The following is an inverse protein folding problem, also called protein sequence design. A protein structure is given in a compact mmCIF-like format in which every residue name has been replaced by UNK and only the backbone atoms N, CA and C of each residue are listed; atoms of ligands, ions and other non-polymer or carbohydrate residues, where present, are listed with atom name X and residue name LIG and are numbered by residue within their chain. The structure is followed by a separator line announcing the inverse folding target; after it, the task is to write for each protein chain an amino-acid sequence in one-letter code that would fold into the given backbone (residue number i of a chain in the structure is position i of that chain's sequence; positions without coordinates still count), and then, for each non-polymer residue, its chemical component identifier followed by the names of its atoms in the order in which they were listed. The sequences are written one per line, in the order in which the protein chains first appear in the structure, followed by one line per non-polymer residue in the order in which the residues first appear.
data_IF_701284687225
#
_entry.id   IF_701284687225
#
_cell.length_a   1.000
_cell.length_b   1.000
_cell.length_c   1.000
_cell.angle_alpha   90.00
_cell.angle_beta   90.00
_cell.angle_gamma   90.00
#
_symmetry.space_group_name_H-M   'P 1'
#
loop_
_entity.id
_entity.type
_entity.pdbx_description
1 polymer ?
#
# COMPACT_ATOMS: atom_id res chain seq x y z
N UNK A 1 1.76 -6.08 8.94
CA UNK A 1 2.08 -5.63 7.41
C UNK A 1 3.60 -5.97 7.80
N UNK A 2 4.23 -6.67 6.82
CA UNK A 2 4.92 -7.18 6.40
C UNK A 2 6.07 -5.92 5.74
N UNK A 3 7.25 -6.77 5.34
CA UNK A 3 8.74 -5.47 5.05
C UNK A 3 7.83 -5.30 3.82
N UNK A 4 8.55 -4.01 3.06
CA UNK A 4 8.39 -3.28 2.09
C UNK A 4 6.92 -3.51 0.98
N UNK A 5 6.29 -2.74 2.11
CA UNK A 5 4.67 -2.63 1.53
C UNK A 5 4.59 -1.47 1.41
N UNK A 6 3.75 -0.91 -0.13
CA UNK A 6 3.56 0.61 0.38
C UNK A 6 2.18 0.46 0.55
N UNK A 7 1.55 1.65 1.49
CA UNK A 7 0.57 1.64 1.80
C UNK A 7 -0.16 3.49 1.40
N UNK A 8 -1.03 3.53 0.35
CA UNK A 8 -1.91 4.49 0.02
C UNK A 8 -2.31 5.18 0.87
N UNK A 9 -2.84 6.15 0.80
CA UNK A 9 -3.42 7.37 1.73
C UNK A 9 -5.16 7.08 2.03
N UNK A 10 -5.11 7.44 2.94
CA UNK A 10 -6.64 6.97 3.39
C UNK A 10 -7.08 5.57 3.65
N UNK A 11 -6.21 4.46 3.40
CA UNK A 11 -6.49 2.95 3.36
C UNK A 11 -6.72 3.13 5.00
N UNK A 12 -7.43 2.21 4.94
CA UNK A 12 -7.87 1.41 6.73
C UNK A 12 -7.67 -0.14 6.62
N UNK A 13 -7.27 -0.42 7.60
CA UNK A 13 -6.61 -2.15 7.37
C UNK A 13 -6.95 -2.12 9.18
N UNK A 14 -8.44 -3.22 8.82
CA UNK A 14 -8.63 -3.82 10.14
C UNK A 14 -7.75 -4.73 10.66
N UNK A 15 -8.78 -4.87 12.16
CA UNK A 15 -7.70 -5.98 12.73
C UNK A 15 -7.11 -6.96 12.56
N UNK A 16 -6.52 -8.16 12.28
CA UNK A 16 -5.77 -9.02 12.36
C UNK A 16 -5.44 -9.32 10.75
N UNK A 17 -5.06 -8.20 9.81
CA UNK A 17 -5.56 -8.28 8.39
C UNK A 17 -3.79 -8.60 8.80
N UNK A 18 -3.45 -9.46 7.71
CA UNK A 18 -1.86 -9.73 7.03
C UNK A 18 -1.76 -9.50 5.98
N UNK A 19 -0.98 -8.44 5.45
CA UNK A 19 -0.31 -7.83 4.03
C UNK A 19 1.29 -8.67 3.85
N UNK A 20 1.10 -9.41 3.10
CA UNK A 20 2.50 -10.08 2.29
C UNK A 20 3.80 -9.11 1.95
N UNK A 21 4.56 -8.97 2.17
CA UNK A 21 5.42 -8.29 1.76
C UNK A 21 5.63 -7.78 0.25
N UNK A 22 6.32 -6.57 0.47
CA UNK A 22 6.35 -6.36 -0.89
C UNK A 22 4.95 -5.99 -1.76
N UNK A 23 3.82 -5.89 -1.20
CA UNK A 23 2.60 -5.62 -1.37
C UNK A 23 2.29 -4.42 -1.63
N UNK A 24 1.16 -3.99 -2.17
CA UNK A 24 0.92 -2.28 -2.80
C UNK A 24 -0.72 -2.18 -2.44
N UNK A 25 -0.85 -1.59 -1.19
CA UNK A 25 -2.16 -0.81 -1.03
C UNK A 25 -2.60 0.33 -1.47
N UNK A 26 -3.49 0.37 -2.33
CA UNK A 26 -4.23 1.65 -3.00
C UNK A 26 -4.93 2.73 -2.33
N UNK A 27 -4.66 4.16 -2.50
CA UNK A 27 -5.14 5.06 -1.89
C UNK A 27 -6.57 4.54 -1.20
N UNK A 28 -6.95 5.02 -0.16
CA UNK A 28 -8.53 4.76 -0.20
C UNK A 28 -8.82 3.06 -0.16
N UNK A 29 -8.22 1.94 -0.13
CA UNK A 29 -8.41 0.93 -0.06
C UNK A 29 -9.26 0.43 1.69
N UNK A 30 -9.72 -0.76 1.52
CA UNK A 30 -10.46 -0.52 2.96
C UNK A 30 -10.57 -2.16 3.40
N UNK A 31 -9.01 -3.07 4.21
CA UNK A 31 -8.95 -4.31 4.22
C UNK A 31 -10.06 -4.28 5.60
N UNK A 32 -10.74 -5.47 5.87
CA UNK A 32 -11.70 -6.15 6.44
C UNK A 32 -10.91 -7.32 7.35
N UNK A 33 -11.42 -6.97 8.72
CA UNK A 33 -10.73 -7.99 9.76
C UNK A 33 -10.60 -9.19 9.07
N UNK A 34 -9.41 -9.44 9.79
CA UNK A 34 -8.39 -11.11 9.52
C UNK A 34 -8.41 -11.07 7.82
N UNK A 35 -8.72 -10.46 7.07
CA UNK A 35 -8.17 -10.42 5.60
C UNK A 35 -6.70 -10.31 5.61
N UNK A 36 -6.36 -11.70 4.87
CA UNK A 36 -4.56 -12.11 3.92
C UNK A 36 -4.31 -11.53 2.39
N UNK A 37 -3.54 -10.66 2.59
CA UNK A 37 -2.74 -9.96 1.15
C UNK A 37 -1.94 -11.09 1.11
N UNK A 38 -2.06 -11.82 -0.07
CA UNK A 38 -0.45 -12.66 -0.62
C UNK A 38 0.81 -11.44 -0.74
N UNK A 39 2.07 -12.29 -0.99
CA UNK A 39 2.80 -11.12 -1.06
C UNK A 39 2.95 -10.73 -2.59
N UNK A 40 3.34 -9.78 -2.88
CA UNK A 40 3.85 -8.53 -4.36
C UNK A 40 2.56 -8.73 -4.85
N UNK A 41 1.25 -8.43 -4.12
CA UNK A 41 0.20 -8.13 -4.26
C UNK A 41 -0.11 -6.62 -4.54
N UNK A 42 -1.16 -5.96 -5.77
CA UNK A 42 -1.80 -4.86 -5.77
C UNK A 42 -3.23 -4.83 -5.26
N UNK A 43 -3.71 -4.13 -3.91
CA UNK A 43 -4.72 -4.55 -3.42
C UNK A 43 -5.82 -3.09 -3.68
N UNK A 44 -6.82 -3.24 -4.46
CA UNK A 44 -7.66 -1.44 -4.45
C UNK A 44 -8.94 -1.99 -3.85
N UNK A 45 -9.72 -0.83 -3.80
CA UNK A 45 -11.14 -0.93 -3.36
C UNK A 45 -11.77 -1.23 -2.33
N UNK A 46 -13.07 -0.76 -1.83
CA UNK A 46 -13.58 -0.94 -0.85
C UNK A 46 -15.12 -2.36 -1.26
N UNK A 47 -14.92 -3.69 -0.41
CA UNK A 47 -13.57 -4.01 0.25
C UNK A 47 -12.13 -3.99 -0.79
N UNK A 48 -11.14 -3.99 -0.12
CA UNK A 48 -10.35 -4.54 -0.75
C UNK A 48 -10.05 -5.86 -1.22
N UNK A 49 -9.27 -6.28 -2.92
CA UNK A 49 -9.40 -7.05 -3.68
C UNK A 49 -8.01 -7.11 -3.95
N UNK A 50 -7.65 -8.10 -4.52
CA UNK A 50 -6.29 -8.42 -5.17
C UNK A 50 -6.22 -8.00 -6.16
N UNK A 51 -5.57 -7.19 -7.25
CA UNK A 51 -6.54 -6.54 -8.61
C UNK A 51 -5.11 -7.14 -9.47
N UNK A 52 -3.97 -7.71 -8.78
CA UNK A 52 -2.70 -8.00 -9.91
C UNK A 52 -1.69 -8.40 -8.58
N UNK A 53 -0.73 -9.27 -9.36
CA UNK A 53 0.22 -10.10 -8.29
C UNK A 53 1.61 -9.77 -9.17
N UNK A 54 2.55 -9.26 -8.50
CA UNK A 54 3.92 -8.66 -9.00
C UNK A 54 4.90 -9.56 -8.55
N UNK A 55 6.48 -9.16 -9.13
CA UNK A 55 7.63 -10.39 -8.68
C UNK A 55 8.03 -9.69 -7.57
N UNK A 56 9.16 -10.22 -7.80
CA UNK A 56 10.50 -9.70 -6.74
C UNK A 56 10.62 -8.44 -6.70
N UNK A 57 10.52 -7.96 -8.04
CA UNK A 57 10.97 -6.55 -8.68
C UNK A 57 10.34 -5.42 -8.33
N UNK A 58 8.98 -5.82 -7.54
CA UNK A 58 8.22 -4.81 -7.48
C UNK A 58 8.94 -3.67 -6.13
N UNK A 59 9.67 -4.29 -4.91
CA UNK A 59 10.25 -4.30 -3.97
C UNK A 59 11.24 -2.96 -3.73
N UNK A 60 11.51 -3.41 -4.83
CA UNK A 60 12.62 -1.91 -5.46
C UNK A 60 12.26 -0.78 -5.71
N UNK A 61 10.83 -1.04 -7.04
CA UNK A 61 9.74 0.42 -6.95
C UNK A 61 9.42 0.91 -5.96
N UNK A 62 9.16 -0.03 -4.76
CA UNK A 62 8.70 0.51 -3.64
C UNK A 62 9.57 1.45 -3.35
N UNK A 63 10.77 0.99 -2.90
CA UNK A 63 11.66 1.62 -1.88
C UNK A 63 12.22 2.91 -2.70
N UNK A 64 12.12 2.93 -3.83
CA UNK A 64 12.23 4.09 -4.93
C UNK A 64 11.34 4.76 -4.49
N UNK A 65 10.05 5.07 -4.55
CA UNK A 65 8.94 5.92 -4.62
C UNK A 65 8.71 6.56 -2.80
N UNK A 66 9.52 5.11 -2.17
CA UNK A 66 9.40 5.93 -0.82
C UNK A 66 10.58 6.87 -0.39
N UNK A 67 11.64 7.22 -1.15
CA UNK A 67 12.49 7.65 -1.09
C UNK A 67 11.89 9.02 -1.91
N UNK A 68 11.70 8.88 -2.91
CA UNK A 68 10.69 9.88 -3.05
C UNK A 68 10.00 10.90 -2.38
N UNK A 69 9.04 10.26 -2.09
CA UNK A 69 7.92 10.54 -0.71
C UNK A 69 8.89 11.50 0.59
N UNK A 70 9.72 10.28 0.53
CA UNK A 70 10.33 10.73 1.90
C UNK A 70 11.31 12.47 1.86
N UNK A 71 11.88 12.52 0.33
CA UNK A 71 12.26 14.09 -0.07
C UNK A 71 11.69 15.08 -0.12
N UNK A 72 10.21 14.61 -0.71
CA UNK A 72 9.27 15.77 -1.01
C UNK A 72 7.69 15.65 -0.54
N UNK A 73 8.45 15.33 1.39
CA UNK A 73 7.46 15.06 2.23
C UNK A 73 6.17 16.45 2.29
N UNK A 74 6.91 17.65 2.12
CA UNK A 74 5.98 18.87 2.69
C UNK A 74 5.03 19.01 1.53
N UNK A 75 5.89 18.87 0.33
CA UNK A 75 4.82 19.18 -0.86
C UNK A 75 3.92 17.96 -1.11
N UNK A 76 4.05 16.72 -0.93
CA UNK A 76 3.76 15.88 -0.87
C UNK A 76 2.04 15.85 0.11
N UNK A 77 2.33 16.29 1.39
CA UNK A 77 1.30 16.53 2.26
C UNK A 77 0.17 17.54 2.02
N UNK A 78 1.05 18.64 0.95
CA UNK A 78 -0.04 19.75 0.60
C UNK A 78 -0.67 18.89 -0.14
N UNK A 79 -0.52 18.32 -1.30
CA UNK A 79 -1.02 17.91 -2.65
C UNK A 79 -2.15 16.83 -1.69
N UNK A 80 -2.18 15.87 -0.92
CA UNK A 80 -2.81 15.30 -0.22
C UNK A 80 -3.77 16.17 0.55
N UNK A 81 -3.70 16.89 1.27
CA UNK A 81 -4.79 18.16 1.96
C UNK A 81 -5.50 18.54 0.54
N UNK A 82 -5.34 18.11 -0.82
CA UNK A 82 -6.46 18.78 -1.73
C UNK A 82 -7.51 18.05 -2.01
N UNK A 83 -7.39 16.68 -1.37
CA UNK A 83 -7.87 15.44 -1.73
C UNK A 83 -8.93 15.73 -1.09
#
# INVERSE_FOLDING_TARGET
IEDDCLIGMGSIIMNGCRIGRGSIIGAGSILLENQEIPPFSLVVGSPGQVKKTYDEKIIEKIRISSSVYAARAAKFLQELERI
#
